data_IF_039560123105
#
_entry.id   IF_039560123105
#
_cell.length_a   1.000
_cell.length_b   1.000
_cell.length_c   1.000
_cell.angle_alpha   90.00
_cell.angle_beta   90.00
_cell.angle_gamma   90.00
#
_symmetry.space_group_name_H-M   'P 1'
#
loop_
_entity.id
_entity.type
_entity.pdbx_description
1 polymer ?
#
# COMPACT_ATOMS: atom_id res chain seq x y z
N UNK A 1 21.69 -1.68 7.32
CA UNK A 1 22.71 -2.75 8.20
C UNK A 1 21.91 -3.80 9.04
N UNK A 2 22.37 -5.00 8.65
CA UNK A 2 21.90 -5.94 9.82
C UNK A 2 22.05 -6.24 10.73
N UNK A 3 21.22 -6.95 11.74
CA UNK A 3 22.09 -7.37 13.45
C UNK A 3 21.27 -8.87 13.67
N UNK A 4 22.14 -9.31 14.62
CA UNK A 4 21.92 -10.53 14.79
C UNK A 4 20.99 -10.53 16.24
N UNK A 5 19.70 -10.79 16.48
CA UNK A 5 18.98 -10.45 17.59
C UNK A 5 17.80 -11.39 17.81
N UNK A 6 18.23 -11.95 19.31
CA UNK A 6 16.74 -12.49 19.92
C UNK A 6 15.85 -11.83 20.53
N UNK A 7 14.75 -12.33 20.30
CA UNK A 7 13.35 -11.85 20.69
C UNK A 7 12.46 -12.94 21.58
N UNK A 8 12.35 -12.17 23.03
CA UNK A 8 12.25 -13.63 23.86
C UNK A 8 10.68 -12.77 23.86
N UNK A 9 10.04 -14.66 24.32
CA UNK A 9 8.35 -14.42 24.92
C UNK A 9 7.48 -13.45 23.74
N UNK A 10 7.72 -13.60 22.63
CA UNK A 10 6.72 -13.14 21.14
C UNK A 10 5.79 -14.04 21.03
N UNK A 11 4.95 -13.36 20.92
CA UNK A 11 3.42 -14.02 20.22
C UNK A 11 2.76 -14.28 18.98
N UNK A 12 3.68 -14.69 17.80
CA UNK A 12 3.50 -14.64 16.14
C UNK A 12 1.96 -14.89 16.30
N UNK A 13 1.29 -13.52 15.54
CA UNK A 13 -0.10 -13.91 15.59
C UNK A 13 -1.18 -13.52 16.32
N UNK A 14 -0.41 -13.30 17.93
CA UNK A 14 -1.00 -13.56 19.04
C UNK A 14 -1.57 -15.14 19.59
N UNK A 15 -0.22 -16.21 19.32
CA UNK A 15 -0.29 -16.99 19.48
C UNK A 15 0.56 -17.75 20.54
N UNK A 16 0.86 -19.03 20.92
CA UNK A 16 1.79 -19.01 21.81
C UNK A 16 3.14 -18.30 21.97
N UNK A 17 3.73 -18.13 23.08
CA UNK A 17 5.06 -17.38 23.42
C UNK A 17 5.89 -18.27 22.69
N UNK A 18 7.03 -17.26 22.06
CA UNK A 18 8.40 -18.39 21.44
C UNK A 18 9.11 -17.53 21.33
N UNK A 19 10.75 -17.98 21.71
CA UNK A 19 11.36 -17.06 20.76
C UNK A 19 11.91 -17.06 19.45
N UNK A 20 11.81 -15.77 19.21
CA UNK A 20 11.89 -15.79 17.33
C UNK A 20 13.91 -15.48 17.55
N UNK A 21 14.60 -15.72 16.90
CA UNK A 21 15.96 -15.51 16.43
C UNK A 21 16.03 -14.90 14.99
N UNK A 22 16.91 -13.92 14.72
CA UNK A 22 17.27 -13.28 13.48
C UNK A 22 18.49 -13.00 13.74
N UNK A 23 19.18 -13.87 12.24
CA UNK A 23 20.72 -13.93 12.03
C UNK A 23 20.77 -13.38 10.45
N UNK A 24 21.74 -12.36 10.24
CA UNK A 24 22.13 -11.71 8.89
C UNK A 24 20.76 -10.81 8.37
N UNK A 25 20.20 -10.81 9.40
CA UNK A 25 18.49 -10.14 8.99
C UNK A 25 17.57 -11.06 8.64
N UNK A 26 18.22 -12.38 8.66
CA UNK A 26 16.71 -13.24 8.85
C UNK A 26 16.50 -13.88 9.98
N UNK A 27 15.19 -14.47 9.49
CA UNK A 27 14.49 -15.59 10.82
C UNK A 27 15.11 -16.58 10.76
N UNK A 28 15.57 -17.24 11.59
CA UNK A 28 16.59 -18.56 11.87
C UNK A 28 16.22 -19.61 12.75
N UNK A 29 16.01 -21.07 12.42
CA UNK A 29 15.24 -22.35 13.35
C UNK A 29 16.07 -21.53 14.64
N UNK A 30 15.19 -21.96 15.74
CA UNK A 30 15.75 -21.92 16.54
C UNK A 30 17.22 -23.18 17.12
N UNK A 31 18.30 -22.52 17.19
CA UNK A 31 18.76 -23.14 17.32
C UNK A 31 20.62 -23.21 17.65
N UNK A 32 21.84 -23.13 17.89
CA UNK A 32 23.09 -22.59 18.32
C UNK A 32 23.34 -21.45 19.52
N UNK A 33 24.13 -20.75 19.30
CA UNK A 33 24.60 -19.73 20.38
C UNK A 33 23.35 -18.77 20.40
N UNK A 34 22.90 -18.20 21.21
CA UNK A 34 22.17 -17.17 21.04
C UNK A 34 22.76 -15.90 20.71
N UNK A 35 22.08 -15.07 19.87
CA UNK A 35 22.51 -13.90 19.43
C UNK A 35 22.99 -12.75 20.94
N UNK A 36 23.92 -12.15 20.90
CA UNK A 36 24.18 -11.31 22.42
C UNK A 36 23.48 -10.02 22.37
N UNK A 37 22.37 -9.55 21.42
CA UNK A 37 21.76 -8.72 22.24
C UNK A 37 20.72 -9.74 21.71
N UNK A 38 19.62 -8.91 23.06
CA UNK A 38 18.57 -9.61 23.18
C UNK A 38 17.43 -9.01 23.73
N UNK A 39 15.98 -8.98 23.38
CA UNK A 39 14.82 -8.16 23.98
C UNK A 39 14.06 -9.07 24.31
N UNK A 40 12.87 -8.32 25.42
CA UNK A 40 11.91 -9.71 25.80
C UNK A 40 10.46 -8.49 25.04
N UNK A 41 9.67 -9.09 24.41
CA UNK A 41 8.52 -8.93 23.66
C UNK A 41 7.71 -8.86 24.94
N UNK A 42 7.85 -8.97 25.53
CA UNK A 42 6.53 -9.17 27.44
C UNK A 42 5.55 -9.61 26.53
N UNK A 43 5.39 -10.87 25.96
CA UNK A 43 4.23 -11.40 25.48
C UNK A 43 3.33 -10.98 24.52
N UNK A 44 3.71 -9.80 23.70
CA UNK A 44 3.14 -8.97 23.12
C UNK A 44 3.21 -10.12 21.58
N UNK A 45 2.15 -9.61 20.49
CA UNK A 45 1.82 -10.29 19.55
C UNK A 45 2.86 -9.56 18.71
N UNK A 46 3.43 -10.63 17.62
CA UNK A 46 4.49 -10.19 16.60
C UNK A 46 3.82 -10.46 15.30
N UNK A 47 3.54 -9.33 14.35
CA UNK A 47 3.27 -9.28 13.31
C UNK A 47 4.32 -9.00 12.21
N UNK A 48 4.33 -9.88 10.83
CA UNK A 48 5.74 -9.23 9.93
C UNK A 48 5.01 -7.94 9.57
N UNK A 49 6.18 -6.80 9.22
CA UNK A 49 6.08 -5.85 9.02
C UNK A 49 5.15 -5.19 8.04
N UNK A 50 4.10 -3.98 8.46
CA UNK A 50 2.68 -3.64 8.02
C UNK A 50 3.05 -3.24 6.46
N UNK A 51 1.94 -3.63 5.90
CA UNK A 51 2.24 -3.06 3.79
C UNK A 51 1.25 -2.69 3.91
N UNK A 52 1.83 -1.00 3.58
CA UNK A 52 1.13 0.24 2.74
C UNK A 52 1.17 -0.40 1.15
N UNK A 53 0.19 -0.79 0.89
CA UNK A 53 -0.20 -1.19 -0.45
C UNK A 53 -0.63 -0.01 -1.55
N UNK A 54 -1.02 1.08 -0.96
CA UNK A 54 -0.87 1.88 -1.88
C UNK A 54 -1.36 3.36 -1.41
N UNK A 55 -0.49 4.21 -1.33
CA UNK A 55 -0.75 5.70 -0.85
C UNK A 55 -0.04 6.84 -1.95
N UNK A 56 0.23 8.00 -1.63
CA UNK A 56 0.61 9.15 -2.03
C UNK A 56 1.67 10.10 -1.04
N UNK A 57 2.50 9.70 -1.61
CA UNK A 57 3.99 9.87 -0.61
C UNK A 57 4.01 11.39 -1.05
N UNK A 58 4.10 11.90 -2.46
CA UNK A 58 4.88 13.29 -3.45
C UNK A 58 3.94 13.86 -2.87
N UNK A 59 2.44 13.91 -2.36
CA UNK A 59 1.79 15.08 -1.93
C UNK A 59 1.26 15.34 -0.54
N UNK A 60 1.79 14.49 0.49
CA UNK A 60 0.91 14.27 1.94
C UNK A 60 1.25 16.11 1.97
N UNK A 61 0.51 16.41 3.31
CA UNK A 61 0.90 17.93 3.48
C UNK A 61 1.26 17.48 5.24
N UNK A 62 1.43 16.40 5.89
CA UNK A 62 2.36 16.39 6.99
C UNK A 62 3.42 17.52 7.08
N UNK A 63 3.52 18.21 8.50
CA UNK A 63 4.48 19.00 8.66
C UNK A 63 3.91 20.25 7.77
N UNK A 64 3.41 20.48 7.13
CA UNK A 64 3.05 21.61 6.90
C UNK A 64 1.57 22.56 7.23
N UNK A 65 1.05 23.65 6.47
CA UNK A 65 0.22 24.44 7.37
C UNK A 65 -0.98 23.51 7.21
N UNK A 66 -2.27 23.39 7.98
CA UNK A 66 -3.39 22.92 7.84
C UNK A 66 -4.19 23.55 6.79
N UNK A 67 -4.52 22.57 6.08
CA UNK A 67 -5.33 22.85 4.52
C UNK A 67 -6.59 23.12 5.00
N UNK A 68 -7.32 24.04 4.90
CA UNK A 68 -9.18 24.25 4.63
C UNK A 68 -9.02 23.37 2.98
N UNK A 69 -9.70 22.56 2.99
CA UNK A 69 -9.91 22.26 2.26
C UNK A 69 -11.92 22.43 1.88
N UNK A 70 -12.02 23.48 1.17
CA UNK A 70 -13.52 23.99 0.56
C UNK A 70 -13.55 23.09 -0.71
N UNK A 71 -13.25 22.29 -1.44
CA UNK A 71 -12.88 21.75 -2.76
C UNK A 71 -14.46 21.41 -2.73
N UNK A 72 -14.97 21.58 -4.61
CA UNK A 72 -16.07 20.63 -4.99
C UNK A 72 -15.99 19.32 -4.90
N UNK A 73 -17.40 18.43 -4.73
CA UNK A 73 -17.05 17.49 -4.94
C UNK A 73 -16.83 16.10 -5.96
N UNK A 74 -16.49 17.01 -6.89
CA UNK A 74 -15.67 15.96 -8.46
C UNK A 74 -14.48 15.49 -7.82
N UNK A 75 -14.65 14.45 -9.39
CA UNK A 75 -12.77 13.93 -9.03
C UNK A 75 -12.14 14.85 -9.51
N UNK A 76 -12.29 15.71 -11.04
CA UNK A 76 -11.88 16.58 -11.39
C UNK A 76 -11.96 17.61 -10.74
N UNK A 77 -12.62 18.53 -9.97
CA UNK A 77 -11.93 19.27 -8.83
C UNK A 77 -11.27 19.24 -8.27
N UNK A 78 -10.87 17.97 -7.97
CA UNK A 78 -9.60 17.50 -6.70
C UNK A 78 -8.86 17.57 -7.73
N UNK A 79 -8.95 17.08 -8.49
CA UNK A 79 -7.29 17.13 -9.64
C UNK A 79 -6.81 18.66 -9.92
N UNK A 80 -7.44 19.69 -9.97
CA UNK A 80 -7.21 20.73 -11.08
C UNK A 80 -6.77 21.50 -9.22
N UNK A 81 -7.34 21.58 -7.94
CA UNK A 81 -6.74 21.98 -7.23
C UNK A 81 -5.84 21.60 -6.35
N UNK A 82 -5.52 19.91 -6.42
CA UNK A 82 -4.19 19.60 -6.14
C UNK A 82 -2.86 19.57 -6.80
N UNK A 83 -3.22 19.89 -8.39
CA UNK A 83 -2.02 20.66 -8.90
C UNK A 83 -2.02 22.03 -9.01
N UNK A 84 -2.53 22.73 -8.07
CA UNK A 84 -2.88 24.14 -7.90
C UNK A 84 -1.68 24.11 -6.74
N UNK A 85 -2.79 23.22 -5.64
CA UNK A 85 -1.63 23.53 -4.39
C UNK A 85 -0.39 22.95 -4.19
N UNK A 86 -0.22 22.15 -5.16
CA UNK A 86 1.62 21.92 -5.24
C UNK A 86 2.54 22.69 -5.51
N UNK A 87 1.98 23.60 -6.56
CA UNK A 87 2.87 24.71 -6.80
C UNK A 87 2.31 26.02 -6.06
N UNK A 88 1.14 26.50 -5.47
CA UNK A 88 0.96 27.59 -4.44
C UNK A 88 1.90 27.42 -3.09
N UNK A 89 1.95 25.80 -2.33
CA UNK A 89 2.03 25.44 -1.25
C UNK A 89 3.63 25.31 -1.30
N UNK A 90 4.29 24.61 -2.53
CA UNK A 90 5.46 24.62 -3.08
C UNK A 90 6.02 23.35 -2.37
N UNK A 91 5.16 22.02 -2.36
CA UNK A 91 4.94 20.78 -2.35
C UNK A 91 6.29 20.12 -2.61
N UNK A 92 7.18 19.73 -1.74
CA UNK A 92 8.49 19.02 -2.41
C UNK A 92 8.09 17.47 -2.51
N UNK A 93 8.44 16.42 -3.14
CA UNK A 93 7.98 15.44 -3.19
C UNK A 93 9.08 14.62 -2.38
N UNK A 94 10.75 15.13 -2.49
CA UNK A 94 11.15 14.43 -1.58
C UNK A 94 11.04 14.66 0.10
N UNK A 95 10.76 15.77 0.49
CA UNK A 95 10.52 16.09 1.61
C UNK A 95 8.97 15.31 2.26
N UNK A 96 8.12 15.90 0.82
CA UNK A 96 6.68 15.27 1.74
C UNK A 96 6.83 13.51 1.76
N UNK A 97 7.39 12.65 1.19
CA UNK A 97 7.77 11.44 1.07
C UNK A 97 8.63 11.15 2.48
N UNK A 98 9.54 11.75 2.43
CA UNK A 98 10.00 11.29 3.78
C UNK A 98 9.54 11.77 5.63
N UNK A 99 8.70 12.98 4.90
CA UNK A 99 8.13 12.84 6.38
C UNK A 99 6.90 11.74 6.20
N UNK A 100 5.87 11.66 5.72
CA UNK A 100 4.78 10.36 5.40
C UNK A 100 5.87 9.25 5.81
N UNK A 101 6.87 8.70 5.04
CA UNK A 101 7.60 7.72 5.57
C UNK A 101 8.19 7.48 7.31
N UNK A 102 8.28 8.43 7.92
CA UNK A 102 8.72 9.09 9.31
C UNK A 102 7.42 8.69 10.48
N UNK A 103 6.64 9.05 9.67
CA UNK A 103 4.98 8.97 10.29
C UNK A 103 4.71 7.55 10.34
N UNK A 104 4.53 6.74 8.96
CA UNK A 104 4.19 5.52 9.12
C UNK A 104 5.17 4.42 9.72
N UNK A 105 6.35 4.48 10.06
CA UNK A 105 7.33 3.88 10.11
C UNK A 105 7.17 3.46 12.05
N UNK A 106 6.97 4.79 12.65
CA UNK A 106 6.06 4.80 13.87
C UNK A 106 4.96 3.48 14.07
N UNK A 107 3.90 3.69 13.03
CA UNK A 107 3.40 2.39 13.51
C UNK A 107 3.68 0.96 12.77
N UNK A 108 4.78 0.97 12.25
CA UNK A 108 5.41 -0.56 11.93
C UNK A 108 5.46 -1.12 10.56
N UNK A 109 4.87 0.02 9.73
CA UNK A 109 5.16 -0.08 8.22
C UNK A 109 6.65 0.13 7.40
N UNK A 110 6.80 -1.24 6.97
CA UNK A 110 7.75 -1.59 6.43
C UNK A 110 8.11 -1.99 4.65
N UNK A 111 6.99 -1.94 4.22
CA UNK A 111 6.85 -2.02 2.27
C UNK A 111 5.39 -0.98 2.54
N UNK A 112 5.82 -0.20 1.54
CA UNK A 112 5.10 0.64 0.79
C UNK A 112 5.00 0.68 -0.89
N UNK A 113 3.95 0.57 -1.24
CA UNK A 113 3.39 0.75 -2.81
C UNK A 113 2.94 2.31 -2.93
N UNK A 114 3.83 3.75 -3.47
CA UNK A 114 2.82 4.56 -3.52
C UNK A 114 3.16 5.20 -5.07
N UNK A 115 1.97 5.65 -5.34
CA UNK A 115 1.35 6.35 -7.01
C UNK A 115 1.70 8.01 -6.57
N UNK A 116 2.75 8.11 -7.78
CA UNK A 116 3.77 9.06 -8.20
C UNK A 116 3.06 10.05 -9.58
N UNK A 117 2.31 11.14 -8.67
CA UNK A 117 1.92 11.60 -10.12
C UNK A 117 2.62 12.47 -11.30
N UNK A 118 2.58 12.05 -12.23
CA UNK A 118 3.26 12.12 -13.43
C UNK A 118 2.39 13.24 -14.27
N UNK A 119 2.35 14.57 -14.62
CA UNK A 119 1.82 15.52 -15.28
C UNK A 119 2.80 16.52 -16.02
N UNK A 120 2.23 16.69 -17.27
CA UNK A 120 2.55 18.27 -17.82
C UNK A 120 3.64 19.59 -17.35
N UNK A 121 2.98 19.79 -15.70
CA UNK A 121 3.57 21.26 -15.27
C UNK A 121 4.69 20.69 -14.71
N UNK A 122 4.43 19.30 -13.99
CA UNK A 122 5.27 18.84 -12.73
C UNK A 122 6.74 18.05 -13.89
N UNK A 123 6.51 17.27 -15.01
CA UNK A 123 7.44 16.61 -15.50
C UNK A 123 7.52 15.49 -14.65
N UNK A 124 9.05 15.24 -14.13
CA UNK A 124 9.27 14.53 -13.78
C UNK A 124 9.35 14.30 -11.98
N UNK A 125 9.92 15.47 -11.72
CA UNK A 125 10.20 16.11 -10.54
C UNK A 125 9.48 15.11 -9.36
N UNK A 126 8.38 14.81 -8.85
CA UNK A 126 7.69 14.07 -8.45
C UNK A 126 8.25 12.73 -8.28
N UNK A 127 8.50 11.86 -9.30
CA UNK A 127 9.20 10.43 -9.05
C UNK A 127 10.81 10.40 -9.34
N UNK A 128 11.52 11.73 -9.27
CA UNK A 128 12.70 11.73 -8.89
C UNK A 128 12.73 12.03 -7.29
N UNK A 129 11.83 12.92 -6.98
CA UNK A 129 11.78 13.17 -5.09
C UNK A 129 11.78 11.78 -4.49
N UNK A 130 10.58 11.29 -5.18
CA UNK A 130 10.42 9.86 -4.17
C UNK A 130 11.45 8.68 -4.28
N UNK A 131 11.86 8.78 -5.46
CA UNK A 131 12.89 7.57 -6.04
C UNK A 131 14.36 8.40 -4.65
N UNK A 132 14.75 9.48 -4.74
CA UNK A 132 15.84 9.68 -3.87
C UNK A 132 15.76 9.41 -2.55
N UNK A 133 14.36 9.63 -2.06
CA UNK A 133 13.60 9.48 -0.67
C UNK A 133 14.15 7.87 -0.40
N UNK A 134 13.55 7.00 -1.26
CA UNK A 134 13.24 5.64 -1.46
C UNK A 134 14.95 4.95 -0.98
N UNK A 135 16.10 5.67 -2.32
CA UNK A 135 17.62 5.94 -1.64
C UNK A 135 17.60 5.82 -0.44
N UNK A 136 17.59 6.95 0.20
CA UNK A 136 18.04 7.47 1.68
C UNK A 136 17.33 7.05 2.74
N UNK A 137 15.88 6.31 2.33
CA UNK A 137 15.82 5.42 3.41
C UNK A 137 15.35 4.14 3.26
N UNK A 138 16.34 3.18 2.40
CA UNK A 138 16.14 1.73 1.54
C UNK A 138 16.43 1.00 3.12
N UNK A 139 17.38 1.62 4.12
CA UNK A 139 17.65 0.26 5.06
C UNK A 139 16.40 0.52 6.26
N UNK A 140 15.62 1.38 6.10
CA UNK A 140 14.06 1.25 7.04
C UNK A 140 12.71 0.68 6.27
N UNK A 141 12.65 1.24 4.76
CA UNK A 141 11.77 0.96 4.11
C UNK A 141 11.52 0.38 2.98
N UNK A 142 11.05 -0.78 2.45
CA UNK A 142 11.04 -0.54 0.77
C UNK A 142 9.90 0.34 0.30
N UNK A 143 10.27 0.81 -0.74
CA UNK A 143 9.53 1.39 -1.24
C UNK A 143 9.11 0.92 -3.26
N UNK A 144 7.82 0.67 -3.18
CA UNK A 144 7.88 0.34 -4.95
C UNK A 144 7.21 2.00 -5.42
N UNK A 145 7.67 2.67 -6.28
CA UNK A 145 6.93 3.67 -7.05
C UNK A 145 6.23 3.11 -8.57
N UNK A 146 4.80 3.96 -8.12
CA UNK A 146 4.19 3.79 -9.21
C UNK A 146 4.19 4.83 -10.22
N UNK A 147 4.59 5.20 -11.55
CA UNK A 147 4.57 5.96 -12.51
C UNK A 147 2.57 6.20 -12.50
N UNK A 148 2.08 7.49 -12.22
CA UNK A 148 0.82 7.51 -12.20
C UNK A 148 0.41 8.82 -12.46
N UNK A 149 -0.57 8.85 -13.82
CA UNK A 149 -1.06 9.74 -14.36
C UNK A 149 -2.23 10.20 -14.27
N UNK A 150 -2.60 10.80 -13.14
CA UNK A 150 -3.26 11.29 -12.09
C UNK A 150 -4.24 12.66 -12.62
N UNK A 151 -3.65 13.33 -13.66
CA UNK A 151 -4.76 13.93 -14.59
C UNK A 151 -5.31 13.81 -15.55
N UNK A 152 -5.30 12.70 -16.04
CA UNK A 152 -5.11 12.07 -17.28
C UNK A 152 -3.84 11.47 -18.10
N UNK A 153 -4.20 10.72 -19.30
CA UNK A 153 -3.17 10.23 -20.01
C UNK A 153 -3.11 10.70 -21.13
N UNK A 154 -4.33 10.00 -21.85
CA UNK A 154 -5.11 10.57 -23.10
C UNK A 154 -5.40 12.07 -23.28
N UNK A 155 -6.61 12.62 -22.46
CA UNK A 155 -7.03 13.99 -22.01
C UNK A 155 -5.70 15.46 -22.64
N UNK A 156 -4.19 14.99 -22.48
CA UNK A 156 -3.85 15.64 -21.94
C UNK A 156 -1.98 14.80 -22.74
N UNK A 157 -1.79 15.77 -23.87
CA UNK A 157 -0.71 15.72 -25.05
C UNK A 157 0.11 15.56 -24.21
N UNK A 158 1.47 15.03 -24.44
CA UNK A 158 2.51 14.64 -23.65
C UNK A 158 2.80 13.78 -22.19
N UNK A 159 1.31 13.36 -21.81
CA UNK A 159 1.67 12.60 -20.50
C UNK A 159 1.96 11.19 -20.78
N UNK A 160 1.67 10.72 -21.66
CA UNK A 160 2.34 8.72 -22.69
C UNK A 160 3.57 9.02 -22.31
N UNK A 161 4.29 10.52 -23.07
CA UNK A 161 5.55 10.10 -23.34
C UNK A 161 6.56 10.30 -21.99
N UNK A 162 6.05 11.08 -20.68
CA UNK A 162 6.55 11.38 -19.41
C UNK A 162 6.26 10.11 -19.02
N UNK A 163 5.03 9.52 -18.89
CA UNK A 163 4.78 8.18 -18.50
C UNK A 163 5.85 7.06 -18.81
N UNK A 164 6.30 6.87 -20.24
CA UNK A 164 7.55 5.99 -20.63
C UNK A 164 8.72 6.82 -20.07
N UNK A 165 9.11 8.19 -19.79
CA UNK A 165 10.23 8.50 -19.18
C UNK A 165 10.00 8.46 -18.01
N UNK A 166 9.14 8.23 -17.07
CA UNK A 166 9.21 7.96 -15.22
C UNK A 166 9.07 6.63 -15.54
N UNK A 167 9.20 5.66 -16.29
CA UNK A 167 9.37 3.87 -16.46
C UNK A 167 10.98 4.28 -16.64
N UNK A 168 11.63 4.90 -17.54
CA UNK A 168 13.16 5.18 -17.62
C UNK A 168 13.88 5.82 -16.23
N UNK A 169 13.29 6.44 -15.82
CA UNK A 169 13.76 6.87 -14.70
C UNK A 169 13.64 6.49 -13.50
N UNK A 170 13.16 5.03 -13.33
CA UNK A 170 13.47 4.02 -12.29
C UNK A 170 12.01 3.87 -11.61
N UNK A 171 11.02 4.25 -11.89
CA UNK A 171 9.20 3.82 -11.30
C UNK A 171 9.33 2.31 -11.89
N UNK A 172 8.79 1.79 -11.21
CA UNK A 172 8.67 0.17 -10.70
C UNK A 172 7.83 -0.26 -11.31
N UNK A 173 6.13 0.58 -11.54
CA UNK A 173 4.85 -0.38 -11.94
C UNK A 173 4.32 1.09 -12.82
N UNK A 174 3.88 0.73 -14.02
CA UNK A 174 3.15 1.35 -14.29
C UNK A 174 1.42 1.53 -14.03
N UNK A 175 0.96 2.97 -13.94
CA UNK A 175 -0.16 3.37 -13.54
C UNK A 175 -0.68 3.54 -14.28
N UNK A 176 -2.56 3.54 -13.97
CA UNK A 176 -3.15 4.45 -14.46
C UNK A 176 -4.50 5.07 -14.49
N UNK A 177 -5.51 5.31 -14.40
CA UNK A 177 -6.07 6.02 -13.95
C UNK A 177 -7.83 5.48 -14.53
N UNK A 178 -8.82 5.79 -13.99
CA UNK A 178 -10.35 5.81 -14.70
C UNK A 178 -10.77 5.35 -16.42
N UNK A 179 -10.19 4.78 -16.98
CA UNK A 179 -10.28 4.59 -18.07
C UNK A 179 -11.12 5.02 -18.93
N UNK A 180 -12.41 5.30 -18.21
CA UNK A 180 -13.92 5.76 -19.30
C UNK A 180 -14.26 7.23 -18.79
N UNK A 181 -14.12 7.68 -17.19
CA UNK A 181 -14.88 8.77 -16.86
C UNK A 181 -13.16 9.69 -16.81
N UNK A 182 -12.64 9.98 -16.58
CA UNK A 182 -11.16 10.75 -16.99
C UNK A 182 -10.77 10.44 -18.42
N UNK A 183 -10.14 9.23 -18.56
CA UNK A 183 -9.23 9.11 -19.61
C UNK A 183 -10.24 9.22 -21.01
N UNK A 184 -11.81 8.76 -21.09
CA UNK A 184 -12.58 9.12 -21.95
C UNK A 184 -12.84 8.06 -23.33
N UNK A 185 -11.49 7.16 -22.91
CA UNK A 185 -11.63 6.21 -23.90
C UNK A 185 -10.66 4.57 -23.53
N UNK A 186 -11.92 3.78 -22.96
CA UNK A 186 -10.86 3.03 -21.96
C UNK A 186 -10.51 1.90 -22.33
N UNK A 187 -10.64 1.97 -24.00
CA UNK A 187 -9.97 0.84 -24.49
C UNK A 187 -8.44 1.25 -25.14
N UNK A 188 -8.15 2.34 -26.05
CA UNK A 188 -6.92 3.07 -25.96
C UNK A 188 -6.06 3.37 -24.70
N UNK A 189 -6.84 3.77 -23.87
CA UNK A 189 -6.12 3.98 -22.39
C UNK A 189 -5.20 2.67 -22.02
N UNK A 190 -6.08 1.71 -21.92
CA UNK A 190 -5.47 0.50 -21.36
C UNK A 190 -4.72 -0.44 -22.09
N UNK A 191 -4.78 -0.27 -23.84
CA UNK A 191 -3.92 -0.31 -24.37
C UNK A 191 -2.55 -0.06 -24.65
N UNK A 192 -2.15 1.48 -24.09
CA UNK A 192 -1.16 2.17 -23.73
C UNK A 192 -0.65 2.40 -22.23
N UNK A 193 -1.36 1.57 -21.63
CA UNK A 193 -0.92 1.13 -20.20
C UNK A 193 -0.03 -0.24 -20.52
N UNK A 194 -0.88 -1.51 -20.74
CA UNK A 194 -0.34 -2.30 -21.35
C UNK A 194 0.70 -3.09 -21.99
N UNK A 195 0.97 -1.82 -23.28
CA UNK A 195 1.87 -1.61 -23.81
C UNK A 195 2.98 -1.14 -22.86
N UNK A 196 3.20 -0.15 -22.18
CA UNK A 196 4.44 0.64 -21.43
C UNK A 196 4.63 -0.75 -20.36
N UNK A 197 3.81 -1.09 -20.03
CA UNK A 197 3.91 -2.53 -19.00
C UNK A 197 4.69 -3.87 -19.87
N UNK A 198 4.99 -4.12 -20.72
CA UNK A 198 5.29 -4.83 -21.94
C UNK A 198 6.45 -4.33 -22.26
N UNK A 199 6.80 -3.27 -22.77
CA UNK A 199 7.95 -2.87 -23.17
C UNK A 199 8.92 -2.53 -21.91
N UNK A 200 8.93 -2.44 -21.25
CA UNK A 200 9.28 -1.94 -19.94
C UNK A 200 9.67 -3.38 -19.23
N UNK A 201 8.92 -4.12 -19.46
CA UNK A 201 8.75 -5.45 -18.71
C UNK A 201 8.60 -5.50 -17.31
N UNK A 202 7.21 -4.45 -16.84
CA UNK A 202 7.06 -4.23 -15.11
C UNK A 202 5.58 -4.70 -15.36
N UNK A 203 5.33 -5.00 -13.86
CA UNK A 203 3.51 -4.40 -13.57
C UNK A 203 3.02 -3.53 -13.57
N UNK A 204 1.69 -3.58 -13.42
CA UNK A 204 0.87 -2.80 -13.51
C UNK A 204 0.09 -1.89 -12.50
N UNK A 205 -0.64 -0.78 -11.65
CA UNK A 205 -1.54 -0.92 -11.04
C UNK A 205 -2.55 0.34 -11.06
N UNK A 206 -3.44 -0.37 -11.61
CA UNK A 206 -4.62 1.07 -11.99
C UNK A 206 -5.58 1.80 -11.29
N UNK A 207 -5.61 2.67 -10.85
CA UNK A 207 -6.70 3.31 -10.06
C UNK A 207 -7.73 3.04 -10.92
N UNK A 208 -9.13 2.27 -10.24
CA UNK A 208 -10.53 2.31 -10.88
C UNK A 208 -11.61 2.57 -9.78
N UNK A 209 -11.98 4.02 -9.89
CA UNK A 209 -13.17 4.49 -9.39
C UNK A 209 -14.30 4.24 -9.91
N UNK A 210 -14.52 4.12 -11.23
CA UNK A 210 -15.79 3.80 -12.41
C UNK A 210 -16.81 2.79 -11.10
N UNK A 211 -17.84 3.50 -11.30
CA UNK A 211 -19.06 2.63 -10.07
C UNK A 211 -19.37 2.17 -11.30
N UNK A 212 -20.71 0.84 -10.35
CA UNK A 212 -21.38 -0.25 -11.24
C UNK A 212 -20.44 -0.52 -12.49
N UNK A 213 -21.98 -1.01 -13.47
CA UNK A 213 -21.40 -1.92 -14.86
C UNK A 213 -20.12 -0.89 -15.03
N UNK A 214 -20.22 0.22 -15.37
CA UNK A 214 -19.04 0.67 -15.99
C UNK A 214 -17.74 1.00 -15.99
N UNK A 215 -17.35 0.33 -13.99
CA UNK A 215 -16.14 -0.16 -13.53
C UNK A 215 -16.51 -1.88 -13.76
N UNK A 216 -16.82 -2.24 -13.76
CA UNK A 216 -17.32 -3.70 -14.13
C UNK A 216 -16.96 -3.91 -15.90
N UNK A 217 -17.45 -3.03 -16.68
CA UNK A 217 -17.06 -3.33 -17.85
C UNK A 217 -15.27 -2.91 -18.05
N UNK A 218 -14.78 -1.85 -17.23
CA UNK A 218 -13.49 -1.73 -17.34
C UNK A 218 -12.23 -2.55 -16.20
N UNK A 219 -13.24 -3.60 -16.05
CA UNK A 219 -12.24 -4.43 -15.27
C UNK A 219 -12.06 -5.39 -16.40
N UNK A 220 -13.29 -6.04 -16.91
CA UNK A 220 -13.29 -7.18 -17.67
C UNK A 220 -12.73 -6.65 -19.02
N UNK A 221 -12.32 -5.46 -19.57
CA UNK A 221 -10.87 -5.06 -20.63
C UNK A 221 -9.73 -5.48 -19.87
N UNK A 222 -9.02 -4.68 -18.49
CA UNK A 222 -8.07 -5.07 -18.04
C UNK A 222 -7.74 -6.71 -18.03
N UNK A 223 -9.12 -7.75 -17.10
CA UNK A 223 -8.91 -9.19 -17.68
C UNK A 223 -8.44 -9.89 -18.72
N UNK A 224 -9.01 -9.00 -19.68
CA UNK A 224 -8.93 -9.71 -21.60
C UNK A 224 -7.61 -9.46 -21.42
N UNK A 225 -6.99 -8.15 -21.41
CA UNK A 225 -5.53 -7.78 -21.73
C UNK A 225 -4.78 -8.32 -21.00
N UNK A 226 -4.34 -8.51 -19.44
CA UNK A 226 -4.00 -9.15 -18.32
C UNK A 226 -3.72 -10.65 -19.45
N UNK A 227 -4.69 -11.44 -19.58
CA UNK A 227 -4.87 -12.87 -20.60
C UNK A 227 -3.85 -12.87 -21.31
N UNK A 228 -4.40 -11.91 -22.40
CA UNK A 228 -3.79 -11.24 -23.78
C UNK A 228 -2.12 -11.38 -24.15
N UNK A 229 -1.73 -10.64 -22.73
CA UNK A 229 0.02 -10.32 -22.43
C UNK A 229 0.23 -11.17 -21.52
N UNK A 230 -0.33 -12.52 -21.23
CA UNK A 230 0.39 -13.33 -19.72
C UNK A 230 1.24 -12.75 -18.82
N UNK A 231 0.43 -11.79 -18.36
CA UNK A 231 0.17 -10.53 -17.30
C UNK A 231 0.03 -11.35 -15.70
N UNK A 232 -0.35 -12.78 -15.96
CA UNK A 232 -1.33 -13.22 -14.53
C UNK A 232 0.02 -12.75 -13.30
N UNK A 233 -0.01 -12.28 -12.32
CA UNK A 233 0.11 -11.64 -11.24
C UNK A 233 0.92 -10.62 -11.38
N UNK A 234 0.64 -10.06 -12.28
CA UNK A 234 1.52 -8.59 -12.22
C UNK A 234 0.09 -7.80 -12.48
N UNK A 235 -0.43 -7.56 -12.10
CA UNK A 235 -1.86 -6.54 -12.47
C UNK A 235 -2.40 -6.73 -11.22
N UNK A 236 -2.59 -5.16 -10.54
CA UNK A 236 -3.39 -4.90 -9.38
C UNK A 236 -3.90 -3.96 -9.70
N UNK A 237 -5.46 -3.69 -9.47
CA UNK A 237 -6.65 -2.73 -9.74
C UNK A 237 -6.44 -2.12 -8.39
N UNK A 238 -6.21 -0.93 -7.89
CA UNK A 238 -6.88 0.01 -6.36
C UNK A 238 -8.32 0.22 -7.05
N UNK A 239 -8.94 0.26 -5.83
CA UNK A 239 -10.31 0.38 -5.37
C UNK A 239 -11.19 -0.46 -5.98
N UNK A 240 -11.34 -0.72 -7.33
CA UNK A 240 -12.62 -1.00 -7.69
C UNK A 240 -13.52 -1.31 -7.37
N UNK A 241 -14.07 0.15 -6.95
CA UNK A 241 -15.40 0.33 -6.04
C UNK A 241 -16.42 0.09 -6.78
N UNK A 242 -16.42 -0.07 -8.21
CA UNK A 242 -17.51 -1.25 -9.00
C UNK A 242 -18.23 -2.57 -7.78
N UNK A 243 -17.00 -2.76 -7.52
CA UNK A 243 -17.14 -4.68 -7.29
C UNK A 243 -18.36 -4.55 -5.92
N UNK A 244 -18.53 -3.62 -5.35
CA UNK A 244 -19.23 -3.17 -4.04
C UNK A 244 -20.90 -3.18 -4.90
N UNK A 245 -20.72 -2.64 -5.80
CA UNK A 245 -22.40 -2.11 -6.42
C UNK A 245 -22.99 -3.14 -7.52
N UNK A 246 -22.65 -3.71 -7.59
CA UNK A 246 -22.46 -4.85 -8.81
C UNK A 246 -24.17 -6.12 -8.03
N UNK A 247 -24.69 -6.94 -9.37
CA UNK A 247 -25.88 -7.78 -8.62
C UNK A 247 -24.95 -8.87 -7.83
N UNK A 248 -25.46 -9.97 -7.65
CA UNK A 248 -24.88 -11.02 -7.05
C UNK A 248 -24.53 -12.08 -7.79
N UNK A 249 -24.49 -12.22 -9.05
CA UNK A 249 -24.35 -13.04 -10.24
C UNK A 249 -22.80 -11.79 -10.63
N UNK A 250 -23.03 -11.59 -11.29
CA UNK A 250 -22.09 -10.60 -12.20
C UNK A 250 -20.91 -10.21 -11.28
N UNK A 251 -21.58 -9.80 -9.65
CA UNK A 251 -20.30 -9.40 -8.40
C UNK A 251 -19.33 -10.83 -8.60
N UNK A 252 -19.89 -12.04 -8.54
CA UNK A 252 -19.25 -13.27 -8.03
C UNK A 252 -17.88 -13.78 -9.80
N UNK A 253 -18.94 -13.56 -10.22
CA UNK A 253 -18.33 -13.95 -11.94
C UNK A 253 -16.80 -13.35 -11.95
N UNK A 254 -17.17 -11.78 -11.78
CA UNK A 254 -15.76 -11.02 -12.57
C UNK A 254 -14.56 -11.11 -11.01
N UNK A 255 -15.42 -10.90 -9.70
CA UNK A 255 -14.07 -11.54 -8.60
C UNK A 255 -13.36 -12.92 -9.35
N UNK A 256 -14.14 -13.67 -9.45
CA UNK A 256 -13.65 -15.20 -9.98
C UNK A 256 -13.03 -15.25 -11.64
N UNK A 257 -13.14 -14.24 -12.22
CA UNK A 257 -12.16 -13.71 -13.24
C UNK A 257 -10.90 -13.24 -12.86
N UNK A 258 -11.02 -12.09 -12.14
CA UNK A 258 -10.06 -11.76 -11.56
C UNK A 258 -8.70 -12.15 -11.02
N UNK A 259 -9.71 -13.78 -10.37
CA UNK A 259 -9.03 -14.14 -9.33
C UNK A 259 -8.10 -15.66 -10.51
N UNK A 260 -9.00 -15.93 -11.40
CA UNK A 260 -8.49 -16.89 -12.21
C UNK A 260 -6.81 -16.28 -13.13
N UNK A 261 -7.27 -14.94 -14.02
CA UNK A 261 -6.04 -14.33 -14.03
C UNK A 261 -5.18 -13.43 -12.85
N UNK A 262 -4.91 -13.76 -11.54
CA UNK A 262 -4.33 -13.35 -10.30
C UNK A 262 -4.00 -11.73 -10.55
N UNK A 263 -5.39 -11.53 -10.42
CA UNK A 263 -5.02 -10.01 -10.43
C UNK A 263 -5.53 -9.83 -9.41
N UNK A 264 -4.88 -8.80 -8.71
CA UNK A 264 -4.99 -8.26 -7.21
C UNK A 264 -5.93 -7.20 -7.19
N UNK A 265 -6.86 -7.03 -6.18
CA UNK A 265 -7.51 -5.76 -5.80
C UNK A 265 -6.46 -5.23 -4.66
N UNK A 266 -6.64 -3.71 -4.51
CA UNK A 266 -6.56 -2.97 -3.56
C UNK A 266 -7.68 -2.16 -2.53
N UNK A 267 -7.97 -2.14 -1.55
CA UNK A 267 -9.02 -1.07 -0.68
C UNK A 267 -8.40 -0.41 0.20
N UNK A 268 -8.99 0.65 0.37
CA UNK A 268 -8.88 1.38 1.63
C UNK A 268 -10.28 1.46 2.12
N UNK A 269 -11.34 0.91 1.90
CA UNK A 269 -12.85 1.02 2.80
C UNK A 269 -13.13 2.23 2.80
N UNK A 270 -13.45 2.23 1.81
CA UNK A 270 -14.06 4.02 1.41
C UNK A 270 -15.30 3.75 2.04
N UNK A 271 -15.86 5.22 2.50
CA UNK A 271 -17.09 5.34 3.04
C UNK A 271 -18.02 6.14 2.50
N UNK A 272 -17.47 6.68 1.31
CA UNK A 272 -18.54 6.70 0.32
C UNK A 272 -19.10 6.29 -1.12
N UNK A 273 -18.94 5.10 -0.76
CA UNK A 273 -18.94 3.55 -1.40
C UNK A 273 -19.34 2.60 -1.18
N UNK A 274 -20.37 1.72 -1.51
CA UNK A 274 -20.61 -0.03 -1.25
C UNK A 274 -19.49 0.01 -0.80
N UNK A 275 -19.21 -1.12 0.39
CA UNK A 275 -17.73 -1.75 0.53
C UNK A 275 -17.71 -2.78 -0.37
N UNK A 276 -16.34 -3.39 -0.62
CA UNK A 276 -15.45 -4.54 -1.74
C UNK A 276 -16.37 -5.37 -0.53
N UNK A 277 -16.82 -7.09 -1.32
CA UNK A 277 -17.56 -7.73 -0.79
C UNK A 277 -16.21 -8.70 -0.21
N UNK A 278 -15.58 -8.34 1.14
CA UNK A 278 -14.13 -9.28 1.44
C UNK A 278 -14.43 -10.36 1.79
N UNK A 279 -15.79 -11.23 2.41
CA UNK A 279 -16.13 -12.58 2.24
C UNK A 279 -16.07 -13.30 1.33
N UNK A 280 -16.55 -12.90 0.12
CA UNK A 280 -16.80 -13.26 -1.50
C UNK A 280 -15.24 -13.17 -1.66
N UNK A 281 -15.01 -11.99 -1.80
CA UNK A 281 -13.19 -12.10 -2.62
C UNK A 281 -12.54 -13.41 -1.64
N UNK A 282 -12.52 -13.42 -0.27
CA UNK A 282 -11.69 -14.39 0.00
C UNK A 282 -12.37 -15.61 -0.07
N UNK A 283 -13.56 -16.04 -0.38
CA UNK A 283 -13.78 -17.53 -1.04
C UNK A 283 -13.88 -17.51 -2.12
N UNK A 284 -13.66 -16.63 -2.80
CA UNK A 284 -13.07 -16.99 -4.46
C UNK A 284 -11.56 -16.97 -4.59
N UNK A 285 -10.48 -16.70 -3.93
CA UNK A 285 -9.14 -16.44 -3.82
C UNK A 285 -8.53 -15.42 -4.26
N UNK A 286 -9.15 -14.53 -4.52
CA UNK A 286 -8.84 -13.12 -4.84
C UNK A 286 -7.84 -12.66 -3.60
N UNK A 287 -6.77 -12.49 -4.18
CA UNK A 287 -5.90 -11.52 -3.57
C UNK A 287 -6.33 -10.14 -3.24
N UNK A 288 -6.64 -9.81 -2.01
CA UNK A 288 -6.81 -8.21 -1.91
C UNK A 288 -5.89 -7.68 -0.61
N UNK A 289 -5.68 -6.48 -1.13
CA UNK A 289 -4.63 -5.89 0.04
C UNK A 289 -5.44 -4.21 0.27
N UNK A 290 -4.58 -3.99 0.80
CA UNK A 290 -5.30 -2.21 1.32
C UNK A 290 -4.28 -1.59 1.92
N UNK A 291 -4.91 0.02 2.00
CA UNK A 291 -3.81 0.62 1.34
C UNK A 291 -4.28 2.25 1.95
N UNK A 292 -3.45 3.00 2.63
CA UNK A 292 -4.31 4.54 3.22
C UNK A 292 -4.65 5.70 1.77
N UNK A 293 -4.06 5.14 0.70
CA UNK A 293 -4.56 6.05 -0.52
C UNK A 293 -4.12 7.54 -0.08
N UNK A 294 -4.77 9.15 0.06
CA UNK A 294 -4.14 10.13 0.54
C UNK A 294 -4.03 10.12 1.94
N UNK A 295 -3.00 10.67 2.40
CA UNK A 295 -2.80 10.86 3.87
C UNK A 295 -2.42 12.68 4.21
N UNK A 296 -3.22 13.50 4.73
CA UNK A 296 -3.13 14.82 5.40
C UNK A 296 -3.34 15.69 4.20
N UNK A 297 -4.13 15.07 2.73
CA UNK A 297 -3.76 15.73 1.67
C UNK A 297 -4.91 16.48 1.08
N UNK A 298 -4.86 16.99 -0.14
CA UNK A 298 -5.55 18.30 -0.33
C UNK A 298 -7.25 17.03 -0.70
N UNK A 299 -6.71 15.78 -0.93
CA UNK A 299 -7.58 15.10 -2.01
C UNK A 299 -8.87 14.68 -0.66
N UNK A 300 -8.05 14.32 0.65
CA UNK A 300 -8.85 13.94 2.03
C UNK A 300 -7.54 14.31 3.37
N UNK A 301 -8.76 14.91 4.04
CA UNK A 301 -8.31 15.16 5.39
C UNK A 301 -7.89 14.28 6.44
N UNK A 302 -7.94 12.69 6.11
CA UNK A 302 -7.65 11.33 7.03
C UNK A 302 -6.78 11.20 6.70
N UNK A 303 -5.79 9.59 8.08
CA UNK A 303 -5.53 8.97 7.84
C UNK A 303 -4.33 9.45 8.26
N UNK A 304 -3.67 8.43 9.27
CA UNK A 304 -2.25 8.76 9.82
C UNK A 304 -1.29 7.58 9.51
N UNK A 305 -1.50 7.17 8.78
CA UNK A 305 -0.90 5.60 7.58
C UNK A 305 -0.68 4.72 9.04
N UNK A 306 -1.54 4.06 9.85
CA UNK A 306 -1.57 2.97 10.38
C UNK A 306 -2.23 2.50 9.87
N UNK A 307 -1.77 1.08 9.58
CA UNK A 307 -2.15 -0.01 8.73
C UNK A 307 -2.92 -0.76 9.87
N UNK A 308 -3.11 -0.97 10.93
CA UNK A 308 -3.87 -1.93 11.70
C UNK A 308 -5.15 -0.92 12.27
N UNK A 309 -5.34 0.49 12.11
CA UNK A 309 -6.52 1.30 12.09
C UNK A 309 -7.07 1.13 10.88
N UNK A 310 -6.48 0.83 9.54
CA UNK A 310 -6.94 0.56 8.38
C UNK A 310 -7.70 -0.74 8.13
N UNK A 311 -7.36 -1.99 8.99
CA UNK A 311 -7.78 -2.93 9.45
C UNK A 311 -8.51 -3.08 10.05
N UNK A 312 -9.11 -2.44 11.24
CA UNK A 312 -10.13 -1.62 11.56
C UNK A 312 -11.37 -0.77 10.76
N UNK A 313 -10.76 -0.18 9.87
CA UNK A 313 -11.49 0.40 8.88
C UNK A 313 -12.34 -0.39 8.18
N UNK A 314 -11.57 -1.33 7.53
CA UNK A 314 -12.48 -2.58 6.99
C UNK A 314 -13.24 -3.36 7.60
N UNK A 315 -12.81 -3.91 8.76
CA UNK A 315 -13.54 -4.23 9.43
C UNK A 315 -15.02 -3.71 9.94
N UNK A 316 -14.99 -2.31 10.28
CA UNK A 316 -16.32 -1.64 10.73
C UNK A 316 -17.23 -1.46 9.05
N UNK A 317 -16.62 -1.22 8.09
CA UNK A 317 -17.15 -1.23 6.77
C UNK A 317 -17.66 -2.43 6.02
N UNK A 318 -17.51 -3.42 6.47
CA UNK A 318 -17.93 -4.69 5.92
C UNK A 318 -18.50 -5.39 6.69
N UNK A 319 -18.80 -5.31 8.23
CA UNK A 319 -19.81 -5.77 9.43
C UNK A 319 -19.25 -7.07 9.87
N UNK A 320 -17.91 -6.71 9.84
CA UNK A 320 -16.79 -7.88 10.38
C UNK A 320 -16.65 -7.76 11.63
N UNK A 321 -16.96 -8.45 12.84
CA UNK A 321 -17.11 -7.88 13.95
C UNK A 321 -16.85 -9.37 14.80
N UNK A 322 -16.12 -10.38 14.56
CA UNK A 322 -15.79 -11.57 15.40
C UNK A 322 -13.98 -11.60 15.30
N UNK A 323 -13.58 -12.41 16.18
CA UNK A 323 -12.27 -12.72 15.81
C UNK A 323 -11.45 -13.17 14.44
N UNK A 324 -11.93 -13.97 13.95
CA UNK A 324 -11.83 -14.07 12.94
C UNK A 324 -11.66 -13.37 11.65
N UNK A 325 -13.05 -12.49 12.03
CA UNK A 325 -13.24 -11.21 10.99
C UNK A 325 -11.70 -10.50 11.17
N UNK A 326 -11.15 -10.04 12.17
CA UNK A 326 -10.61 -8.94 12.79
C UNK A 326 -9.18 -9.99 12.38
N UNK A 327 -8.87 -10.68 12.49
CA UNK A 327 -7.94 -11.44 12.01
C UNK A 327 -7.98 -11.77 10.39
N UNK A 328 -9.04 -11.67 9.74
CA UNK A 328 -8.75 -11.28 8.23
C UNK A 328 -8.13 -9.81 7.98
N UNK A 329 -8.51 -9.00 8.48
CA UNK A 329 -8.82 -7.55 8.12
C UNK A 329 -6.89 -7.25 8.15
N UNK A 330 -6.53 -8.11 9.63
CA UNK A 330 -5.35 -7.67 9.31
C UNK A 330 -4.18 -8.78 8.42
N UNK A 331 -4.71 -9.62 8.04
CA UNK A 331 -3.80 -10.40 7.33
C UNK A 331 -4.11 -9.57 5.96
N UNK A 332 -5.37 -8.46 5.21
CA UNK A 332 -5.08 -7.67 4.17
C UNK A 332 -3.99 -7.08 4.41
N UNK A 333 -4.04 -6.44 5.62
CA UNK A 333 -3.00 -5.16 5.64
C UNK A 333 -1.64 -6.04 6.14
N UNK A 334 -1.20 -7.47 6.22
CA UNK A 334 0.05 -7.79 6.43
C UNK A 334 -0.01 -8.28 4.72
N UNK A 335 -0.07 -10.19 4.64
CA UNK A 335 0.05 -11.06 3.93
C UNK A 335 -0.54 -10.70 2.70
N UNK A 336 -1.70 -9.81 2.59
CA UNK A 336 -2.80 -9.44 1.17
C UNK A 336 -2.37 -8.50 0.48
N UNK A 337 -1.31 -7.44 1.47
CA UNK A 337 -0.51 -6.42 1.06
C UNK A 337 0.81 -7.28 0.53
N UNK A 338 1.29 -8.21 1.03
CA UNK A 338 2.73 -8.23 0.31
C UNK A 338 2.55 -9.47 -1.03
N UNK A 339 1.31 -10.38 -0.79
CA UNK A 339 0.92 -11.04 -1.88
C UNK A 339 0.96 -9.88 -3.09
N UNK A 340 0.35 -8.67 -2.65
CA UNK A 340 -0.67 -8.37 -4.02
C UNK A 340 0.84 -6.66 -4.51
N UNK A 341 1.41 -6.69 -3.09
CA UNK A 341 2.96 -6.25 -3.49
C UNK A 341 4.52 -7.06 -4.62
N UNK A 342 4.44 -8.73 -4.50
CA UNK A 342 4.79 -9.73 -5.01
C UNK A 342 6.02 -9.56 -4.10
N UNK A 343 5.98 -9.55 -2.98
CA UNK A 343 6.80 -9.48 -1.54
C UNK A 343 7.59 -10.93 -1.46
N UNK A 344 8.71 -11.35 -0.99
CA UNK A 344 9.24 -12.84 -1.05
C UNK A 344 10.12 -12.72 0.24
N UNK A 345 10.28 -14.10 1.14
CA UNK A 345 10.71 -13.54 2.45
C UNK A 345 9.85 -13.23 3.46
N UNK A 346 8.59 -13.14 3.13
CA UNK A 346 7.30 -12.14 4.16
C UNK A 346 7.00 -13.36 5.53
N UNK A 347 7.23 -12.91 6.28
CA UNK A 347 6.35 -13.52 7.66
C UNK A 347 7.48 -14.01 8.88
N UNK A 348 7.40 -15.32 9.30
CA UNK A 348 8.08 -15.92 10.52
C UNK A 348 8.73 -17.33 10.18
N UNK A 349 8.95 -17.95 9.02
CA UNK A 349 9.41 -18.94 8.18
C UNK A 349 11.02 -18.75 8.26
N UNK A 350 11.33 -19.51 8.39
CA UNK A 350 12.78 -19.75 8.32
C UNK A 350 13.38 -19.62 7.19
N UNK A 351 14.64 -18.49 7.09
CA UNK A 351 14.80 -17.92 5.94
C UNK A 351 14.05 -16.48 5.32
N UNK A 352 12.95 -16.27 5.68
CA UNK A 352 12.01 -15.15 5.94
C UNK A 352 13.08 -13.70 6.35
N UNK A 353 12.72 -12.38 5.78
CA UNK A 353 13.39 -11.37 6.57
C UNK A 353 12.83 -11.52 7.88
N UNK A 354 13.59 -10.72 9.23
CA UNK A 354 13.54 -10.32 10.10
C UNK A 354 13.44 -9.28 10.12
N UNK A 355 11.83 -9.05 10.39
CA UNK A 355 10.76 -7.63 10.08
C UNK A 355 9.78 -8.01 10.85
N UNK A 356 9.33 -7.14 11.76
CA UNK A 356 7.94 -7.46 12.64
C UNK A 356 7.64 -6.10 13.16
N UNK A 357 6.76 -5.95 14.11
CA UNK A 357 6.41 -5.32 14.45
C UNK A 357 5.63 -5.95 16.12
N UNK A 358 6.06 -5.64 16.86
CA UNK A 358 5.71 -5.95 18.65
C UNK A 358 4.28 -4.83 18.85
N UNK A 359 3.22 -5.74 18.90
CA UNK A 359 1.93 -4.88 19.18
C UNK A 359 1.32 -5.22 20.34
N UNK A 360 1.55 -4.32 21.52
CA UNK A 360 0.52 -4.65 22.78
C UNK A 360 -0.37 -4.73 23.29
N UNK A 361 -0.89 -6.28 23.04
CA UNK A 361 -2.52 -6.39 22.84
C UNK A 361 -2.28 -8.01 23.51
N UNK A 362 -3.33 -8.29 24.12
CA UNK A 362 -4.16 -9.91 24.47
C UNK A 362 -4.32 -10.61 23.24
N UNK A 363 -5.14 -10.28 22.34
CA UNK A 363 -5.36 -11.07 21.24
C UNK A 363 -5.29 -10.33 20.21
N UNK A 364 -5.44 -10.95 18.38
CA UNK A 364 -5.24 -10.32 17.63
C UNK A 364 -6.40 -9.07 17.32
N UNK A 365 -7.48 -9.91 17.48
CA UNK A 365 -8.64 -9.24 17.91
C UNK A 365 -8.32 -7.35 18.42
N UNK A 366 -7.98 -7.85 19.52
CA UNK A 366 -8.06 -6.49 20.30
C UNK A 366 -7.06 -5.52 20.00
N UNK A 367 -6.21 -5.72 19.36
CA UNK A 367 -5.01 -5.52 18.49
C UNK A 367 -5.52 -4.66 17.47
N UNK A 368 -6.30 -5.67 16.47
CA UNK A 368 -6.84 -4.41 15.68
C UNK A 368 -8.29 -3.32 16.04
N UNK A 369 -8.60 -3.84 17.43
CA UNK A 369 -9.97 -2.96 17.63
C UNK A 369 -9.42 -1.99 18.29
N UNK A 370 -8.13 -1.68 18.88
CA UNK A 370 -8.07 -0.49 19.66
C UNK A 370 -6.86 -0.02 18.96
N UNK A 371 -5.58 -0.88 18.12
CA UNK A 371 -4.70 0.33 17.21
C UNK A 371 -3.61 0.80 18.21
N UNK A 372 -3.42 -0.08 19.37
CA UNK A 372 -2.36 0.50 20.17
C UNK A 372 -0.85 0.72 19.37
N UNK A 373 -0.74 2.43 20.12
CA UNK A 373 0.82 3.23 19.51
C UNK A 373 1.77 2.82 19.79
N UNK A 374 1.99 2.29 21.05
CA UNK A 374 3.27 1.71 21.70
C UNK A 374 3.58 0.48 21.40
N UNK A 375 4.44 0.42 19.75
CA UNK A 375 4.81 -0.46 19.02
C UNK A 375 6.01 -0.78 19.50
N UNK A 376 7.06 -1.85 19.02
CA UNK A 376 8.17 -1.85 18.48
C UNK A 376 8.44 -2.44 16.88
N UNK A 377 9.26 -1.82 16.50
CA UNK A 377 9.56 -2.09 15.53
C UNK A 377 10.63 -2.55 14.37
N UNK A 378 11.03 -3.33 14.01
CA UNK A 378 12.01 -4.08 13.61
C UNK A 378 12.71 -4.02 12.59
N UNK A 379 13.38 -4.35 11.72
CA UNK A 379 13.67 -4.36 10.52
C UNK A 379 15.13 -4.86 10.30
N UNK A 380 15.05 -6.13 9.61
CA UNK A 380 16.24 -6.65 9.70
C UNK A 380 17.29 -7.21 10.84
N UNK A 381 16.64 -7.37 12.19
CA UNK A 381 17.21 -7.43 13.63
C UNK A 381 17.07 -6.40 14.11
N UNK A 382 17.37 -4.91 13.48
CA UNK A 382 17.58 -3.51 14.49
C UNK A 382 16.02 -2.81 14.76
N UNK A 383 16.33 -2.75 15.84
CA UNK A 383 15.18 -2.28 16.33
C UNK A 383 15.11 -0.47 16.18
N UNK A 384 13.98 -0.27 15.40
CA UNK A 384 13.92 1.10 14.89
C UNK A 384 13.18 2.30 15.56
N UNK A 385 12.04 1.19 16.72
CA UNK A 385 11.10 2.21 17.30
C UNK A 385 10.86 1.29 18.76
N UNK A 386 11.29 1.72 19.43
CA UNK A 386 10.67 1.27 20.80
C UNK A 386 9.65 1.87 21.70
N UNK A 387 8.74 0.98 21.97
CA UNK A 387 7.43 1.06 22.46
C UNK A 387 6.85 2.65 21.92
N UNK A 388 6.78 3.25 20.50
CA UNK A 388 6.25 4.13 19.94
C UNK A 388 7.03 5.18 19.52
N UNK A 389 8.78 4.87 20.36
CA UNK A 389 9.62 5.71 20.45
C UNK A 389 10.58 5.70 19.18
N UNK A 390 10.92 6.56 18.05
CA UNK A 390 11.61 6.05 17.13
C UNK A 390 13.24 6.33 18.09
N UNK A 391 13.88 5.25 17.53
CA UNK A 391 16.09 5.13 17.59
C UNK A 391 16.28 6.65 17.23
N UNK A 392 17.19 7.04 18.58
CA UNK A 392 17.59 8.51 18.23
C UNK A 392 19.00 8.73 17.23
N UNK A 393 19.10 7.51 16.43
CA UNK A 393 20.04 7.49 15.40
C UNK A 393 19.53 6.91 13.92
N UNK A 394 18.04 7.45 14.14
CA UNK A 394 17.19 7.66 12.87
C UNK A 394 18.06 8.63 11.79
N UNK A 395 18.02 8.33 10.84
CA UNK A 395 18.25 10.32 9.92
C UNK A 395 16.90 11.10 10.34
N UNK A 396 17.78 12.09 10.20
CA UNK A 396 16.80 13.47 10.58
C UNK A 396 15.67 13.43 9.58
N UNK A 397 14.08 13.85 9.67
CA UNK A 397 13.76 13.83 8.14
C UNK A 397 12.75 15.62 8.94
N UNK A 398 13.37 16.42 7.96
CA UNK A 398 13.33 18.53 7.79
C UNK A 398 12.03 18.37 6.73
#
# INVERSE_FOLDING_TARGET
MTKDLLIRNARPFGGEAVNLVIRGGRFSAAGGEPPAEAIDAAGHIALPGLVEAHTHLDKTLIGMDWFENGIGPTRNERILADRKAKRDLGIDARRQSARQIAQTLKHGVLHIRSHVDVDTEIGLANIEGVIETRAALRDLVDVQVVAFPQSGMLPRAGTLELMDAAMKAGADIVGGIDPATIERDPVRHLDAIFALADRHAKPIDIHLHELGDLGAFCLELIVERTRALALQGRVMVSHAYCLGMLDPARQRALIEALAAERISVMTVGSPAVPALPLRLIRECGLVVASGSDGIQGTWEPWGNGDMLERAKYLAQRNGMTNDADLAETARICTFGGAEGLGLSGYGFAEGDFGDLVLVPARTLAEAVALTPQKRTVIRRGRVLVHDGVPAADLPSIE
#
